data_IF_820314520718
#
_entry.id   IF_820314520718
#
_cell.length_a   1.000
_cell.length_b   1.000
_cell.length_c   1.000
_cell.angle_alpha   90.00
_cell.angle_beta   90.00
_cell.angle_gamma   90.00
#
_symmetry.space_group_name_H-M   'P 1'
#
loop_
_entity.id
_entity.type
_entity.pdbx_description
1 polymer ?
#
# COMPACT_ATOMS: atom_id res chain seq x y z
N UNK A 1 -15.82 -12.72 54.50
CA UNK A 1 -17.26 -12.36 54.69
C UNK A 1 -18.10 -13.32 53.91
N UNK A 2 -18.89 -13.98 54.14
CA UNK A 2 -19.49 -15.37 52.76
C UNK A 2 -20.49 -14.51 52.85
N UNK A 3 -21.32 -14.88 51.15
CA UNK A 3 -22.62 -14.73 51.02
C UNK A 3 -22.32 -14.87 49.47
N UNK A 4 -22.89 -16.23 48.54
CA UNK A 4 -23.59 -17.17 48.81
C UNK A 4 -24.78 -16.35 48.05
N UNK A 5 -25.21 -16.92 46.94
CA UNK A 5 -26.22 -16.91 46.25
C UNK A 5 -26.70 -17.78 44.90
N UNK A 6 -26.54 -18.90 44.82
CA UNK A 6 -27.03 -19.71 43.81
C UNK A 6 -28.34 -19.24 42.99
N UNK A 7 -28.17 -18.87 42.01
CA UNK A 7 -30.47 -19.05 41.20
C UNK A 7 -30.40 -19.75 40.19
N UNK A 8 -31.30 -21.17 40.56
CA UNK A 8 -31.79 -22.25 40.34
C UNK A 8 -31.91 -22.35 38.65
N UNK A 9 -31.74 -22.52 38.11
CA UNK A 9 -32.64 -23.33 36.27
C UNK A 9 -33.98 -23.93 36.87
N UNK A 10 -35.06 -23.40 36.31
CA UNK A 10 -36.29 -23.97 36.31
C UNK A 10 -36.78 -23.99 34.23
N UNK A 11 -36.84 -24.91 34.24
CA UNK A 11 -37.21 -25.61 32.95
C UNK A 11 -38.99 -25.10 32.96
N UNK A 12 -39.56 -24.96 32.12
CA UNK A 12 -41.28 -24.48 31.92
C UNK A 12 -41.35 -24.69 30.13
N UNK A 13 -41.24 -26.13 29.51
CA UNK A 13 -42.49 -26.47 29.33
C UNK A 13 -43.21 -25.65 28.17
N UNK A 14 -43.30 -27.09 27.36
CA UNK A 14 -44.01 -26.94 25.45
C UNK A 14 -45.35 -27.17 25.92
N UNK A 15 -46.05 -26.33 24.70
CA UNK A 15 -47.13 -27.19 24.19
C UNK A 15 -47.15 -27.63 23.16
N UNK A 16 -47.28 -29.07 23.02
CA UNK A 16 -47.76 -29.64 21.74
C UNK A 16 -49.06 -29.51 21.60
N UNK A 17 -49.93 -29.77 20.36
CA UNK A 17 -50.87 -30.17 19.82
C UNK A 17 -52.12 -29.13 19.08
N UNK A 18 -52.11 -29.25 18.06
CA UNK A 18 -53.44 -28.57 17.85
C UNK A 18 -53.86 -28.78 16.47
N UNK A 19 -54.13 -29.46 15.22
CA UNK A 19 -53.84 -30.04 13.68
C UNK A 19 -55.11 -29.01 12.91
N UNK A 20 -54.87 -29.35 11.89
CA UNK A 20 -55.91 -27.65 11.10
C UNK A 20 -57.27 -28.58 11.03
N UNK A 21 -57.93 -27.46 9.84
CA UNK A 21 -59.05 -28.06 8.95
C UNK A 21 -59.54 -26.59 8.33
N UNK A 22 -59.98 -26.71 7.00
CA UNK A 22 -59.59 -25.97 6.23
C UNK A 22 -61.18 -25.47 5.72
N UNK A 23 -60.96 -24.85 4.60
CA UNK A 23 -62.19 -23.80 4.35
C UNK A 23 -63.69 -23.75 4.07
N UNK A 24 -65.07 -23.25 3.58
CA UNK A 24 -65.54 -22.99 2.93
C UNK A 24 -65.53 -21.88 1.74
N UNK A 25 -65.70 -22.46 0.67
CA UNK A 25 -66.37 -21.25 -0.55
C UNK A 25 -67.57 -21.03 -0.39
N UNK A 26 -67.62 -20.04 -0.89
CA UNK A 26 -68.98 -19.76 -1.65
C UNK A 26 -70.33 -19.30 -1.24
N UNK A 27 -71.05 -18.55 -1.04
CA UNK A 27 -72.66 -18.41 -1.77
C UNK A 27 -72.57 -17.46 -2.56
N UNK A 28 -73.75 -17.54 -3.76
CA UNK A 28 -73.62 -16.00 -4.64
C UNK A 28 -74.38 -14.79 -4.25
N UNK A 29 -74.21 -13.82 -4.93
CA UNK A 29 -74.97 -12.24 -5.08
C UNK A 29 -76.49 -12.71 -5.01
N UNK A 30 -77.17 -12.29 -4.55
CA UNK A 30 -78.90 -11.55 -5.79
C UNK A 30 -78.83 -10.32 -5.26
N UNK A 31 -79.16 -9.43 -6.39
CA UNK A 31 -79.17 -8.32 -6.93
C UNK A 31 -80.34 -7.71 -6.46
N UNK A 32 -80.31 -6.38 -6.71
CA UNK A 32 -81.14 -5.32 -6.76
C UNK A 32 -82.64 -5.10 -6.27
N UNK A 33 -82.40 -3.96 -5.05
CA UNK A 33 -83.78 -3.48 -4.60
C UNK A 33 -83.36 -1.83 -4.23
N UNK A 34 -83.52 -1.11 -4.88
CA UNK A 34 -83.83 0.45 -4.58
C UNK A 34 -84.46 0.92 -3.62
N UNK A 35 -84.13 2.36 -3.15
CA UNK A 35 -84.94 2.77 -2.52
C UNK A 35 -84.15 3.13 -1.14
N UNK A 36 -83.80 3.93 0.30
CA UNK A 36 -84.14 5.29 -0.12
C UNK A 36 -83.21 5.99 0.68
N UNK A 37 -83.02 7.59 -0.09
CA UNK A 37 -81.59 8.68 0.93
C UNK A 37 -82.68 8.62 2.29
N UNK A 38 -81.76 9.03 3.41
CA UNK A 38 -81.68 8.95 4.81
C UNK A 38 -80.17 9.94 4.57
N UNK A 39 -80.49 10.84 5.41
CA UNK A 39 -79.58 11.69 5.03
C UNK A 39 -77.95 11.40 6.25
N UNK A 40 -76.60 11.47 5.96
CA UNK A 40 -75.67 11.73 6.74
C UNK A 40 -75.24 11.58 8.45
N UNK A 41 -74.57 10.20 8.43
CA UNK A 41 -73.65 9.98 9.44
C UNK A 41 -72.40 9.55 8.90
N UNK A 42 -71.40 10.31 8.77
CA UNK A 42 -69.84 10.28 7.79
C UNK A 42 -69.24 9.27 8.18
N UNK A 43 -68.64 8.75 6.75
CA UNK A 43 -67.34 7.50 6.63
C UNK A 43 -66.48 7.80 7.54
N UNK A 44 -66.58 6.84 8.49
CA UNK A 44 -65.70 6.81 9.45
C UNK A 44 -64.10 7.44 8.96
N UNK A 45 -63.96 8.71 9.46
CA UNK A 45 -62.42 9.18 9.15
C UNK A 45 -61.53 8.09 9.37
N UNK A 46 -60.01 8.43 8.61
CA UNK A 46 -59.33 7.52 8.70
C UNK A 46 -58.75 7.79 10.01
N UNK A 47 -58.65 7.06 10.55
CA UNK A 47 -57.57 7.17 11.70
C UNK A 47 -56.22 7.99 11.68
N UNK A 48 -56.23 8.70 12.43
CA UNK A 48 -55.12 9.92 12.63
C UNK A 48 -54.31 9.60 13.86
N UNK A 49 -53.46 8.77 14.01
CA UNK A 49 -52.20 8.65 15.18
C UNK A 49 -51.63 9.74 15.40
N UNK A 50 -51.44 10.25 16.18
CA UNK A 50 -50.89 11.95 16.59
C UNK A 50 -49.43 11.72 16.67
N UNK A 51 -48.55 12.28 16.14
CA UNK A 51 -47.22 12.19 15.72
C UNK A 51 -46.74 11.80 14.64
N UNK A 52 -47.63 11.35 13.50
CA UNK A 52 -47.69 11.14 12.00
C UNK A 52 -47.53 12.10 11.05
N UNK A 53 -46.30 12.43 10.49
CA UNK A 53 -46.02 13.60 9.53
C UNK A 53 -47.74 13.54 8.38
N UNK A 54 -47.65 14.57 8.18
CA UNK A 54 -48.68 14.54 7.39
C UNK A 54 -48.81 14.27 6.19
N UNK A 55 -48.07 14.01 5.26
CA UNK A 55 -47.52 13.30 4.07
C UNK A 55 -47.18 12.10 4.00
N UNK A 56 -47.57 10.96 5.32
CA UNK A 56 -47.84 10.17 5.39
C UNK A 56 -49.34 9.78 5.47
N UNK A 57 -50.18 10.69 5.98
CA UNK A 57 -51.42 10.20 5.56
C UNK A 57 -52.08 9.96 4.01
N UNK A 58 -53.07 8.57 4.24
CA UNK A 58 -53.57 8.46 3.02
C UNK A 58 -55.11 8.95 2.71
N UNK A 59 -55.84 8.60 1.38
CA UNK A 59 -57.35 8.80 1.17
C UNK A 59 -58.17 7.84 2.05
N UNK A 60 -57.34 6.78 2.47
CA UNK A 60 -57.58 5.91 3.39
C UNK A 60 -56.98 4.92 4.42
N UNK A 61 -57.02 4.26 5.61
CA UNK A 61 -56.07 3.95 6.70
C UNK A 61 -55.41 2.99 5.84
N UNK A 62 -55.77 1.94 4.78
CA UNK A 62 -55.05 1.35 4.01
C UNK A 62 -53.70 1.50 3.43
N UNK A 63 -53.98 3.56 2.38
CA UNK A 63 -52.95 3.87 1.80
C UNK A 63 -52.22 5.16 2.97
N UNK A 64 -52.68 5.18 4.19
CA UNK A 64 -51.85 5.78 4.94
C UNK A 64 -51.35 4.40 5.66
N UNK A 65 -51.32 3.22 5.89
CA UNK A 65 -50.64 1.72 6.01
C UNK A 65 -49.54 1.76 4.95
N UNK A 66 -49.65 1.96 4.32
CA UNK A 66 -48.79 1.36 2.67
C UNK A 66 -47.60 2.61 2.42
N UNK A 67 -48.20 3.94 2.95
CA UNK A 67 -47.17 5.03 2.80
C UNK A 67 -46.30 4.87 4.05
N UNK A 68 -46.69 4.85 5.61
CA UNK A 68 -45.95 4.25 6.42
C UNK A 68 -44.96 3.32 6.33
N UNK A 69 -45.56 1.97 5.78
CA UNK A 69 -44.47 1.12 5.17
C UNK A 69 -43.86 1.07 4.31
N UNK A 70 -44.21 2.06 3.12
CA UNK A 70 -43.25 2.47 1.90
C UNK A 70 -41.89 3.57 3.03
N UNK A 71 -42.33 4.59 3.87
CA UNK A 71 -40.94 5.04 4.34
C UNK A 71 -40.20 4.52 5.42
N UNK A 72 -41.16 3.63 5.94
CA UNK A 72 -40.02 2.54 7.22
C UNK A 72 -39.00 1.97 6.23
N UNK A 73 -39.64 1.15 4.95
CA UNK A 73 -38.53 0.27 4.09
C UNK A 73 -37.39 0.78 4.05
N UNK A 74 -36.87 2.03 3.73
CA UNK A 74 -34.97 2.08 3.99
C UNK A 74 -34.32 2.06 5.51
N UNK A 75 -35.30 2.44 5.89
CA UNK A 75 -34.85 1.65 8.14
C UNK A 75 -34.53 0.43 7.87
N UNK A 76 -35.97 -0.56 7.71
CA UNK A 76 -35.34 -1.97 7.05
C UNK A 76 -34.61 -2.49 6.56
N UNK A 77 -34.29 -1.87 5.40
CA UNK A 77 -33.50 -2.19 4.86
C UNK A 77 -31.59 -1.88 5.19
N UNK A 78 -31.73 -0.79 5.75
CA UNK A 78 -30.79 -0.10 6.46
C UNK A 78 -29.77 -1.17 7.26
N UNK A 79 -31.34 -1.56 8.57
CA UNK A 79 -31.07 -2.62 9.73
C UNK A 79 -30.67 -3.89 9.16
N UNK A 80 -31.33 -4.59 8.07
CA UNK A 80 -31.17 -5.73 7.51
C UNK A 80 -29.44 -5.67 6.65
N UNK A 81 -29.04 -4.51 6.29
CA UNK A 81 -27.35 -4.33 5.13
C UNK A 81 -26.75 -4.10 6.98
N UNK A 82 -27.29 -3.62 8.37
CA UNK A 82 -26.35 -3.88 9.12
C UNK A 82 -25.69 -5.34 9.89
N UNK A 83 -26.80 -6.11 9.79
CA UNK A 83 -27.08 -7.21 10.60
C UNK A 83 -25.75 -8.16 9.27
N UNK A 84 -26.05 -7.50 8.17
CA UNK A 84 -25.19 -8.37 6.69
C UNK A 84 -23.53 -7.86 7.42
N UNK A 85 -23.30 -6.84 7.97
CA UNK A 85 -21.70 -6.41 8.72
C UNK A 85 -21.39 -7.12 9.45
N UNK A 86 -21.86 -8.11 9.99
CA UNK A 86 -21.26 -8.87 11.64
C UNK A 86 -22.07 -7.56 12.87
N UNK A 87 -21.39 -8.07 13.98
CA UNK A 87 -21.89 -7.39 15.07
C UNK A 87 -20.30 -6.47 15.22
N UNK A 88 -20.73 -5.58 16.53
CA UNK A 88 -19.54 -4.95 16.87
C UNK A 88 -18.46 -5.97 17.66
N UNK A 89 -17.38 -6.18 17.79
CA UNK A 89 -16.46 -7.02 18.59
C UNK A 89 -16.66 -6.24 19.75
N UNK A 90 -16.59 -7.08 20.97
CA UNK A 90 -16.34 -6.86 22.36
C UNK A 90 -14.93 -5.84 22.86
N UNK A 91 -14.37 -6.19 22.22
CA UNK A 91 -12.62 -5.40 22.31
C UNK A 91 -12.07 -5.72 20.71
N UNK A 92 -10.94 -4.96 20.38
CA UNK A 92 -10.23 -5.12 19.26
C UNK A 92 -9.42 -5.78 18.95
N UNK A 93 -9.21 -6.78 19.75
CA UNK A 93 -9.30 -8.49 19.32
C UNK A 93 -9.92 -9.62 18.28
N UNK A 94 -11.18 -8.67 18.75
CA UNK A 94 -12.15 -9.21 17.73
C UNK A 94 -12.23 -8.84 16.20
N UNK A 95 -11.37 -8.52 15.84
CA UNK A 95 -11.62 -7.82 14.33
C UNK A 95 -10.42 -8.76 13.88
N UNK A 96 -10.25 -9.22 12.95
CA UNK A 96 -9.85 -10.43 11.97
C UNK A 96 -9.19 -9.66 10.69
N UNK A 97 -8.21 -10.23 9.65
CA UNK A 97 -7.98 -9.27 9.06
C UNK A 97 -7.03 -10.39 8.04
N UNK A 98 -7.59 -11.09 6.90
CA UNK A 98 -6.66 -11.83 6.04
C UNK A 98 -5.81 -11.01 4.93
N UNK A 99 -4.65 -10.95 4.95
CA UNK A 99 -4.16 -10.01 3.86
C UNK A 99 -4.14 -10.78 2.69
N UNK A 100 -4.35 -10.11 1.67
CA UNK A 100 -3.86 -10.44 0.25
C UNK A 100 -2.69 -10.63 -0.21
N UNK A 101 -2.58 -11.36 -1.01
CA UNK A 101 -1.25 -11.92 -1.71
C UNK A 101 0.04 -10.40 -1.92
N UNK A 102 -0.92 -9.45 -2.02
CA UNK A 102 -0.46 -8.13 -2.67
C UNK A 102 0.29 -7.65 -1.26
N UNK A 103 -0.34 -7.92 -0.08
CA UNK A 103 -0.16 -7.69 1.28
C UNK A 103 1.02 -8.13 2.13
N UNK A 104 0.88 -9.50 1.62
CA UNK A 104 1.49 -10.37 2.46
C UNK A 104 3.15 -10.12 2.72
N UNK A 105 3.81 -9.48 1.93
CA UNK A 105 4.79 -9.01 1.56
C UNK A 105 5.36 -8.27 2.40
N UNK A 106 4.21 -7.39 2.76
CA UNK A 106 4.43 -5.94 3.56
C UNK A 106 3.88 -6.10 4.87
N UNK A 107 3.44 -7.02 5.02
CA UNK A 107 2.89 -7.35 6.34
C UNK A 107 4.01 -8.63 7.42
N UNK A 108 4.12 -8.25 8.32
CA UNK A 108 5.07 -9.46 9.38
C UNK A 108 3.88 -9.95 10.29
N UNK A 109 4.47 -10.24 11.73
CA UNK A 109 3.24 -11.06 12.45
C UNK A 109 2.10 -9.86 12.87
N UNK A 110 1.47 -9.53 12.57
CA UNK A 110 0.09 -8.68 12.66
C UNK A 110 -0.47 -8.60 13.91
N UNK A 111 -0.18 -9.80 14.86
CA UNK A 111 -0.41 -9.68 16.43
C UNK A 111 0.48 -9.11 17.25
N UNK A 112 1.97 -8.96 16.82
CA UNK A 112 2.79 -8.39 17.73
C UNK A 112 2.82 -6.80 16.90
N UNK A 113 2.47 -6.59 15.61
CA UNK A 113 2.76 -5.09 14.91
C UNK A 113 1.73 -3.73 15.97
N UNK A 114 2.44 -2.96 16.40
CA UNK A 114 1.42 -1.93 17.64
C UNK A 114 0.52 -1.29 16.46
N UNK A 115 1.05 -0.54 15.33
CA UNK A 115 0.01 0.00 14.00
C UNK A 115 -1.20 -0.88 14.01
N UNK A 116 -1.18 -2.33 13.57
CA UNK A 116 -2.37 -3.03 13.99
C UNK A 116 -3.31 -2.98 14.93
N UNK A 117 -2.63 -2.98 16.42
CA UNK A 117 -3.75 -3.10 17.27
C UNK A 117 -3.73 -1.92 17.46
N UNK A 118 -2.97 -0.37 17.11
CA UNK A 118 -3.70 1.03 17.48
C UNK A 118 -5.20 0.89 15.94
N UNK A 119 -5.14 0.26 15.01
CA UNK A 119 -5.78 -0.31 13.95
C UNK A 119 -7.18 -0.43 14.64
N UNK A 120 -6.99 -1.59 15.40
CA UNK A 120 -8.16 -2.05 15.91
C UNK A 120 -8.72 -1.74 17.11
N UNK A 121 -8.02 -0.99 17.60
CA UNK A 121 -8.96 -0.36 18.57
C UNK A 121 -9.52 1.12 18.04
N UNK A 122 -9.53 1.56 16.99
CA UNK A 122 -9.28 3.13 16.40
C UNK A 122 -10.80 2.33 15.58
N UNK A 123 -10.83 1.52 15.08
CA UNK A 123 -11.30 0.39 14.47
C UNK A 123 -13.06 0.41 15.22
N UNK A 124 -12.39 -0.06 17.06
CA UNK A 124 -13.75 -0.05 17.96
C UNK A 124 -14.35 1.06 18.07
N UNK A 125 -13.57 2.07 18.36
CA UNK A 125 -13.76 3.23 19.02
C UNK A 125 -14.67 4.03 18.02
N UNK A 126 -14.51 3.82 16.59
CA UNK A 126 -15.50 4.17 15.62
C UNK A 126 -16.65 3.49 15.24
N UNK A 127 -17.30 2.06 15.87
CA UNK A 127 -18.21 1.52 15.60
C UNK A 127 -17.95 0.33 14.40
N UNK A 128 -17.14 0.47 13.75
CA UNK A 128 -16.89 -0.66 12.58
C UNK A 128 -17.15 -2.08 12.97
N UNK A 129 -18.01 -2.48 12.17
CA UNK A 129 -18.14 -3.66 12.37
C UNK A 129 -17.18 -4.50 12.24
N UNK A 130 -16.90 -6.25 12.77
CA UNK A 130 -15.99 -7.43 12.36
C UNK A 130 -15.68 -7.32 10.75
N UNK A 131 -17.16 -7.72 10.22
CA UNK A 131 -16.75 -7.53 8.53
C UNK A 131 -16.11 -6.74 7.86
N UNK A 132 -16.00 -5.77 8.13
CA UNK A 132 -16.07 -4.21 7.56
C UNK A 132 -14.54 -3.80 7.68
N UNK A 133 -14.04 -4.40 8.63
CA UNK A 133 -12.81 -4.19 8.74
C UNK A 133 -11.84 -4.47 8.32
N UNK A 134 -11.50 -5.87 7.46
CA UNK A 134 -10.71 -6.37 6.92
C UNK A 134 -10.68 -6.14 5.62
N UNK A 135 -11.77 -5.52 4.92
CA UNK A 135 -11.88 -4.88 4.04
C UNK A 135 -11.25 -3.77 3.82
N UNK A 136 -11.48 -2.63 4.69
CA UNK A 136 -11.74 -1.23 4.70
C UNK A 136 -10.08 -0.99 4.65
N UNK A 137 -9.39 -1.75 5.75
CA UNK A 137 -7.92 -2.11 5.88
C UNK A 137 -6.73 -1.99 4.84
N UNK A 138 -7.47 -3.43 4.18
CA UNK A 138 -7.17 -4.26 3.18
C UNK A 138 -6.83 -2.83 1.75
N UNK A 139 -7.76 -2.59 1.94
CA UNK A 139 -8.32 -1.05 0.73
C UNK A 139 -7.07 -0.13 0.47
N UNK A 140 -7.20 0.42 1.82
CA UNK A 140 -6.46 1.45 2.89
C UNK A 140 -5.09 1.23 2.25
N UNK A 141 -4.44 -0.37 2.99
CA UNK A 141 -3.01 -0.56 2.58
C UNK A 141 -2.82 -0.77 1.09
N UNK A 142 -3.49 -1.26 -0.03
CA UNK A 142 -3.23 -1.82 -1.13
C UNK A 142 -3.08 -0.03 -1.65
N UNK A 143 -4.35 0.89 -1.46
CA UNK A 143 -4.14 2.27 -2.39
C UNK A 143 -2.19 2.68 -1.83
N UNK A 144 -1.99 2.77 -0.91
CA UNK A 144 -0.81 3.09 -0.32
C UNK A 144 0.52 2.30 -1.04
N UNK A 145 0.63 1.07 -1.35
CA UNK A 145 1.10 0.31 -2.40
C UNK A 145 1.08 0.75 -3.88
N UNK A 146 -0.35 1.16 -4.40
CA UNK A 146 -0.44 1.12 -5.43
C UNK A 146 0.41 2.96 -5.99
N UNK A 147 0.13 3.55 -4.91
CA UNK A 147 0.26 5.24 -4.27
C UNK A 147 1.65 4.78 -4.32
N UNK A 148 2.43 4.30 -4.44
CA UNK A 148 3.95 4.24 -4.34
C UNK A 148 4.88 4.82 -3.14
N UNK A 149 3.49 5.13 -1.90
CA UNK A 149 3.78 5.47 -0.26
C UNK A 149 4.40 4.45 0.44
N UNK A 150 4.90 2.96 -0.18
CA UNK A 150 5.50 2.24 0.82
C UNK A 150 6.49 1.77 0.20
N UNK A 151 7.88 1.88 0.60
CA UNK A 151 8.95 1.04 -0.19
C UNK A 151 8.54 -0.71 -0.42
N UNK A 152 8.69 -0.91 -1.41
CA UNK A 152 8.94 -2.81 -1.82
C UNK A 152 9.51 -3.49 -0.22
N UNK A 153 9.11 -4.27 0.51
CA UNK A 153 9.57 -4.63 1.31
C UNK A 153 10.60 -5.73 0.89
N UNK A 154 12.38 -5.79 1.54
CA UNK A 154 13.38 -6.38 1.25
C UNK A 154 13.26 -7.92 1.67
N UNK A 155 13.27 -8.36 0.49
CA UNK A 155 13.46 -10.11 0.42
C UNK A 155 15.01 -10.34 0.62
N UNK A 156 15.09 -10.67 2.08
CA UNK A 156 16.44 -10.74 2.66
C UNK A 156 17.28 -12.19 2.03
N UNK A 157 16.22 -12.94 1.19
CA UNK A 157 16.80 -14.28 0.64
C UNK A 157 17.19 -13.81 -0.81
N UNK A 158 16.77 -12.98 -1.23
CA UNK A 158 16.71 -11.86 -2.60
C UNK A 158 18.17 -11.48 -2.52
N UNK A 159 17.75 -10.86 -1.59
CA UNK A 159 19.45 -9.89 -1.33
C UNK A 159 20.60 -10.84 -1.08
N UNK A 160 20.46 -11.74 -0.20
CA UNK A 160 21.37 -12.18 -0.25
C UNK A 160 22.10 -13.38 -1.13
N UNK A 161 20.95 -13.44 -2.07
CA UNK A 161 21.43 -14.37 -3.48
C UNK A 161 22.06 -13.72 -4.36
N UNK A 162 21.11 -11.96 -4.29
CA UNK A 162 22.05 -10.95 -5.32
C UNK A 162 23.24 -10.75 -4.96
N UNK A 163 23.41 -10.72 -3.92
CA UNK A 163 24.87 -10.09 -3.67
C UNK A 163 25.96 -11.04 -3.86
N UNK A 164 26.03 -12.37 -3.95
CA UNK A 164 26.54 -13.02 -4.43
C UNK A 164 27.22 -12.62 -5.78
N UNK A 165 28.53 -12.41 -6.84
CA UNK A 165 29.38 -12.32 -7.51
C UNK A 165 29.03 -13.54 -8.86
N UNK A 166 28.75 -12.86 -9.93
CA UNK A 166 28.33 -13.55 -11.11
C UNK A 166 29.80 -15.19 -11.12
N UNK A 167 30.36 -14.79 -11.20
CA UNK A 167 31.64 -15.79 -11.08
C UNK A 167 31.34 -16.68 -10.36
N UNK A 168 31.14 -16.77 -8.72
CA UNK A 168 30.72 -17.22 -7.66
C UNK A 168 29.53 -17.55 -7.32
N UNK A 169 28.39 -18.03 -7.97
CA UNK A 169 26.87 -18.68 -8.65
C UNK A 169 27.19 -19.78 -8.56
N UNK A 170 28.08 -20.54 -9.31
CA UNK A 170 28.46 -21.87 -9.37
C UNK A 170 28.60 -22.68 -8.03
N UNK A 171 29.81 -22.10 -6.87
CA UNK A 171 30.67 -22.50 -6.46
C UNK A 171 29.57 -22.98 -5.09
N UNK A 172 30.41 -23.43 -4.36
CA UNK A 172 29.49 -24.11 -2.88
C UNK A 172 29.50 -23.34 -1.74
N UNK A 173 28.58 -23.02 -0.67
CA UNK A 173 28.04 -21.93 0.14
C UNK A 173 29.16 -21.21 0.65
N UNK A 174 30.30 -21.98 1.11
CA UNK A 174 31.37 -21.35 1.91
C UNK A 174 32.39 -20.72 0.97
N UNK A 175 32.46 -21.19 -0.52
CA UNK A 175 33.28 -20.04 -1.33
C UNK A 175 32.20 -19.08 -1.90
N UNK A 176 31.01 -19.07 -1.62
CA UNK A 176 30.13 -18.03 -1.84
C UNK A 176 29.81 -16.81 -0.97
N UNK A 177 30.22 -17.36 0.12
CA UNK A 177 30.39 -16.61 1.41
C UNK A 177 31.46 -15.68 1.42
N UNK A 178 32.35 -16.42 0.91
CA UNK A 178 33.60 -15.60 0.95
C UNK A 178 33.86 -14.68 0.00
N UNK A 179 33.49 -14.97 -1.09
CA UNK A 179 33.30 -14.23 -2.41
C UNK A 179 32.57 -12.73 -2.38
N UNK A 180 31.30 -12.94 -1.71
CA UNK A 180 30.28 -12.08 -1.04
C UNK A 180 31.31 -10.76 0.19
N UNK A 181 32.06 -11.42 1.05
CA UNK A 181 32.64 -10.52 2.07
C UNK A 181 33.72 -10.42 1.21
N UNK A 182 34.53 -10.54 0.27
CA UNK A 182 35.39 -10.10 -0.57
C UNK A 182 35.04 -8.66 -1.41
N UNK A 183 33.94 -9.07 -2.21
CA UNK A 183 33.16 -7.91 -2.87
C UNK A 183 33.25 -6.97 -1.85
N UNK A 184 32.23 -6.77 -0.69
CA UNK A 184 32.05 -6.39 0.22
C UNK A 184 33.27 -4.99 0.83
N UNK A 185 34.72 -6.27 0.90
CA UNK A 185 35.48 -5.83 1.23
C UNK A 185 36.36 -4.54 0.44
N UNK A 186 36.36 -5.57 -0.76
CA UNK A 186 37.24 -4.46 -1.97
C UNK A 186 36.24 -3.13 -2.39
N UNK A 187 34.86 -3.09 -2.25
CA UNK A 187 34.11 -1.87 -2.24
C UNK A 187 34.83 -1.34 -1.42
N UNK A 188 34.70 -1.52 -0.15
CA UNK A 188 35.14 -0.46 1.09
C UNK A 188 36.38 0.23 0.59
N UNK A 189 37.39 -0.93 0.15
CA UNK A 189 38.41 0.08 0.21
C UNK A 189 38.81 0.50 -1.54
N UNK A 190 37.71 0.63 -2.51
CA UNK A 190 37.63 1.52 -3.34
C UNK A 190 36.97 2.81 -2.98
N UNK A 191 36.02 2.40 -1.74
CA UNK A 191 35.66 4.12 -1.39
C UNK A 191 36.46 4.79 -0.98
N UNK A 192 37.67 4.11 0.61
CA UNK A 192 38.42 5.10 0.69
C UNK A 192 39.31 5.78 -0.12
N UNK A 193 39.94 4.90 -1.69
CA UNK A 193 40.72 5.06 -2.64
C UNK A 193 39.96 6.63 -3.12
N UNK A 194 38.82 6.60 -3.07
CA UNK A 194 37.94 7.72 -3.89
C UNK A 194 38.29 8.83 -3.06
N UNK A 195 38.07 8.64 -1.51
CA UNK A 195 38.29 9.57 -0.29
C UNK A 195 39.59 10.16 -0.58
N UNK A 196 40.40 9.51 -0.75
CA UNK A 196 41.54 9.71 -1.28
C UNK A 196 42.46 10.44 -2.22
N UNK A 197 40.72 10.76 -3.14
CA UNK A 197 41.37 11.19 -4.04
C UNK A 197 40.32 12.50 -4.08
N UNK A 198 39.83 12.90 -3.33
CA UNK A 198 39.03 14.43 -3.24
C UNK A 198 37.21 13.95 -3.05
N UNK A 199 36.65 12.57 -2.79
CA UNK A 199 35.65 12.69 -2.17
C UNK A 199 35.15 13.02 -0.88
N UNK A 200 34.25 13.62 -0.45
CA UNK A 200 34.18 13.91 0.88
C UNK A 200 33.93 12.99 1.71
N UNK A 201 34.26 13.33 3.03
CA UNK A 201 34.16 12.27 4.10
C UNK A 201 32.70 11.64 4.14
N UNK A 202 31.73 12.40 4.12
CA UNK A 202 30.33 12.40 4.41
C UNK A 202 29.37 12.07 3.08
N UNK A 203 30.23 12.08 2.07
CA UNK A 203 29.64 11.37 0.75
C UNK A 203 29.95 9.81 0.99
N UNK A 204 31.63 9.60 0.91
CA UNK A 204 32.17 8.12 1.27
C UNK A 204 31.20 7.50 2.56
N UNK A 205 31.14 7.99 3.88
CA UNK A 205 29.97 7.59 4.17
C UNK A 205 28.72 7.21 3.85
N UNK A 206 28.03 7.96 3.57
CA UNK A 206 26.67 8.13 3.03
C UNK A 206 26.71 6.51 2.05
N UNK A 207 27.80 7.13 1.44
CA UNK A 207 28.12 5.61 0.11
C UNK A 207 27.83 3.98 0.49
N UNK A 208 29.28 4.17 1.94
CA UNK A 208 29.16 3.17 2.66
C UNK A 208 28.31 2.30 3.21
N UNK A 209 27.27 3.29 3.83
CA UNK A 209 25.86 2.38 3.95
C UNK A 209 24.87 1.67 3.21
N UNK A 210 25.27 2.40 1.94
CA UNK A 210 24.67 1.65 0.74
C UNK A 210 25.30 -0.21 0.56
N UNK A 211 26.83 -0.11 0.46
CA UNK A 211 27.26 -1.67 0.77
C UNK A 211 26.81 -3.04 1.70
N UNK A 212 25.68 -2.54 2.40
CA UNK A 212 24.97 -4.01 3.08
C UNK A 212 24.24 -4.13 2.21
N UNK A 213 23.80 -3.52 0.60
CA UNK A 213 22.87 -4.29 -0.31
C UNK A 213 23.65 -4.35 -1.42
N UNK A 214 23.01 -5.58 -2.25
CA UNK A 214 23.24 -5.93 -3.51
C UNK A 214 23.69 -4.83 -4.77
N UNK A 215 22.67 -4.04 -4.39
CA UNK A 215 22.42 -2.99 -5.17
C UNK A 215 23.69 -1.73 -4.93
N UNK A 216 24.03 -1.38 -4.16
CA UNK A 216 24.75 -0.46 -3.71
C UNK A 216 26.47 -1.12 -4.18
N UNK A 217 26.32 -2.23 -3.88
CA UNK A 217 27.91 -2.99 -4.25
C UNK A 217 27.73 -3.15 -5.64
N UNK A 218 26.69 -3.15 -6.56
CA UNK A 218 26.58 -3.04 -8.03
C UNK A 218 26.78 -1.54 -7.99
N UNK A 219 26.61 -0.89 -7.52
CA UNK A 219 26.47 1.05 -8.13
C UNK A 219 27.91 0.98 -8.02
N UNK A 220 28.92 0.93 -6.91
CA UNK A 220 30.24 1.55 -6.29
C UNK A 220 30.66 0.32 -7.82
N UNK A 221 31.18 -0.91 -7.98
CA UNK A 221 31.79 -1.49 -9.11
C UNK A 221 31.52 -0.65 -10.77
N UNK A 222 30.33 -0.32 -10.72
CA UNK A 222 29.99 0.34 -11.89
C UNK A 222 30.69 1.90 -11.88
N UNK A 223 30.55 2.69 -10.95
CA UNK A 223 31.51 3.64 -10.62
C UNK A 223 32.72 3.65 -11.16
N UNK A 224 33.38 2.50 -10.52
CA UNK A 224 34.73 2.05 -10.62
C UNK A 224 35.27 1.47 -11.57
N UNK A 225 33.87 1.10 -13.02
CA UNK A 225 34.23 0.98 -14.41
C UNK A 225 34.55 2.35 -14.76
N UNK A 226 33.66 3.19 -14.87
CA UNK A 226 33.43 4.32 -15.40
C UNK A 226 34.61 4.96 -15.40
N UNK A 227 35.29 5.31 -14.19
CA UNK A 227 36.10 5.64 -13.62
C UNK A 227 37.56 5.60 -14.06
N UNK A 228 37.80 3.63 -14.79
CA UNK A 228 38.91 3.20 -15.53
C UNK A 228 38.24 3.56 -16.94
N UNK A 229 37.60 4.09 -17.75
CA UNK A 229 37.12 4.79 -19.11
C UNK A 229 37.62 6.22 -18.71
N UNK A 230 38.31 6.02 -19.88
CA UNK A 230 38.71 8.12 -20.17
C UNK A 230 37.35 8.70 -20.84
N UNK A 231 36.17 9.03 -19.81
CA UNK A 231 35.01 9.94 -20.20
C UNK A 231 35.32 11.20 -20.97
N UNK A 232 34.80 11.26 -21.65
CA UNK A 232 34.70 12.75 -22.31
C UNK A 232 33.81 13.64 -21.16
N UNK A 233 34.51 14.10 -20.89
CA UNK A 233 33.81 15.44 -19.19
C UNK A 233 32.78 15.74 -19.83
N UNK A 234 31.47 15.56 -19.36
CA UNK A 234 29.96 15.64 -19.38
C UNK A 234 29.29 17.33 -18.89
N UNK A 235 30.62 18.46 -19.09
CA UNK A 235 30.52 19.13 -19.10
C UNK A 235 31.08 20.12 -19.94
N UNK A 236 30.27 20.40 -20.78
CA UNK A 236 30.38 21.46 -22.15
C UNK A 236 31.64 22.59 -22.37
N UNK A 237 32.75 21.58 -21.98
CA UNK A 237 33.76 23.19 -22.60
C UNK A 237 33.33 23.91 -23.56
N UNK A 238 33.19 25.63 -23.63
CA UNK A 238 32.51 26.07 -24.78
C UNK A 238 33.72 25.75 -25.70
N UNK A 239 34.19 25.75 -26.82
CA UNK A 239 34.99 25.39 -27.67
C UNK A 239 35.69 26.07 -27.82
N UNK A 240 37.05 25.67 -27.59
CA UNK A 240 38.00 26.15 -27.37
C UNK A 240 38.95 25.94 -26.04
N UNK A 241 38.17 25.43 -24.78
CA UNK A 241 38.59 25.40 -23.17
C UNK A 241 38.97 24.06 -23.08
N UNK A 242 40.62 23.72 -22.78
CA UNK A 242 41.20 22.70 -22.57
C UNK A 242 41.76 22.86 -21.07
N UNK A 243 41.63 21.39 -20.28
CA UNK A 243 42.45 21.88 -18.95
C UNK A 243 43.62 20.55 -19.25
N UNK A 244 44.22 20.80 -17.88
CA UNK A 244 45.65 20.92 -17.44
C UNK A 244 46.06 18.64 -17.65
N UNK A 245 44.81 18.10 -17.29
CA UNK A 245 45.04 16.64 -17.74
C UNK A 245 44.84 16.70 -19.53
N UNK A 246 44.07 17.12 -20.09
CA UNK A 246 44.38 17.21 -21.32
C UNK A 246 45.50 17.15 -22.16
N UNK A 247 45.84 18.62 -21.70
CA UNK A 247 46.95 18.77 -22.21
C UNK A 247 48.76 17.91 -21.60
N UNK A 248 48.37 17.24 -20.51
CA UNK A 248 49.26 16.19 -20.08
C UNK A 248 49.19 15.25 -20.54
N UNK A 249 47.66 14.65 -21.34
CA UNK A 249 47.81 13.40 -22.08
C UNK A 249 48.36 13.77 -23.50
N UNK A 250 48.12 14.72 -23.77
CA UNK A 250 48.75 14.97 -25.36
C UNK A 250 49.61 15.25 -25.42
N UNK A 251 50.42 15.81 -24.71
CA UNK A 251 51.84 16.01 -24.38
C UNK A 251 52.73 14.50 -24.48
N UNK A 252 52.25 13.66 -23.89
CA UNK A 252 52.33 12.13 -23.86
C UNK A 252 51.91 11.29 -25.00
N UNK A 253 51.22 11.47 -26.11
CA UNK A 253 50.85 10.58 -27.23
C UNK A 253 51.99 10.64 -28.44
N UNK A 254 52.53 9.72 -29.04
CA UNK A 254 53.75 9.48 -29.76
C UNK A 254 53.12 10.64 -30.84
N UNK A 255 52.07 11.49 -31.59
CA UNK A 255 51.98 12.05 -32.36
C UNK A 255 52.22 13.36 -32.25
N UNK A 256 52.74 13.83 -30.80
CA UNK A 256 53.51 15.41 -30.67
C UNK A 256 54.53 15.00 -30.52
N UNK A 257 55.71 14.16 -30.46
CA UNK A 257 56.76 13.66 -30.38
C UNK A 257 57.93 13.70 -31.88
N UNK A 258 58.43 14.65 -31.55
CA UNK A 258 59.36 15.22 -32.90
C UNK A 258 60.16 13.66 -32.95
N UNK A 259 60.37 13.48 -34.08
CA UNK A 259 60.92 12.00 -34.41
C UNK A 259 60.20 10.78 -34.10
N UNK A 260 59.29 10.38 -33.71
CA UNK A 260 57.94 9.43 -33.67
C UNK A 260 57.54 9.30 -35.38
N UNK A 261 57.62 8.23 -35.85
CA UNK A 261 57.07 7.49 -37.27
C UNK A 261 55.81 7.94 -36.85
N UNK A 262 54.84 8.40 -36.06
CA UNK A 262 53.18 8.99 -35.96
C UNK A 262 53.56 10.16 -35.60
N UNK A 263 54.40 11.04 -35.88
CA UNK A 263 54.39 12.66 -35.65
C UNK A 263 54.06 13.49 -36.51
N UNK A 264 52.91 14.24 -35.72
CA UNK A 264 51.78 15.17 -36.52
C UNK A 264 52.33 16.65 -36.15
N UNK A 265 52.80 17.47 -37.60
CA UNK A 265 53.16 18.73 -37.11
C UNK A 265 52.09 19.77 -36.22
N UNK A 266 51.09 19.55 -37.14
CA UNK A 266 49.89 20.26 -36.38
C UNK A 266 48.95 19.78 -34.84
N UNK A 267 49.05 18.19 -34.90
CA UNK A 267 48.71 17.74 -33.70
C UNK A 267 50.20 18.81 -32.68
N UNK A 268 50.84 18.77 -32.81
CA UNK A 268 52.21 19.68 -31.89
C UNK A 268 51.54 20.78 -31.59
N UNK A 269 51.94 21.08 -32.55
CA UNK A 269 51.43 22.70 -32.16
C UNK A 269 50.31 23.25 -31.63
N UNK A 270 48.81 22.64 -32.02
CA UNK A 270 47.85 22.61 -31.19
C UNK A 270 48.14 22.63 -29.86
N UNK A 271 48.77 21.30 -29.43
CA UNK A 271 49.70 21.37 -28.09
C UNK A 271 50.48 22.15 -27.28
N UNK A 272 50.95 22.49 -28.13
CA UNK A 272 51.96 24.13 -27.81
C UNK A 272 51.03 25.04 -27.44
N UNK A 273 50.09 25.11 -28.25
CA UNK A 273 49.33 26.16 -28.06
C UNK A 273 48.56 26.25 -26.43
N UNK A 274 47.86 25.14 -26.34
CA UNK A 274 47.02 24.32 -25.39
C UNK A 274 47.76 25.13 -23.84
N UNK A 275 49.07 24.54 -24.11
CA UNK A 275 50.20 24.55 -23.30
C UNK A 275 50.34 26.23 -23.01
N UNK A 276 50.71 26.93 -23.87
CA UNK A 276 50.94 28.42 -23.96
C UNK A 276 49.86 29.05 -23.14
N UNK A 277 48.73 28.10 -23.53
CA UNK A 277 47.07 28.76 -22.76
C UNK A 277 46.64 28.87 -21.50
N UNK A 278 47.55 27.64 -21.34
CA UNK A 278 47.14 27.09 -19.84
C UNK A 278 48.13 27.76 -18.50
N UNK A 279 49.49 27.82 -19.29
CA UNK A 279 50.83 28.55 -18.51
C UNK A 279 51.41 29.68 -19.01
N UNK A 280 50.71 30.63 -19.24
CA UNK A 280 50.85 31.92 -19.37
C UNK A 280 52.55 32.58 -19.01
N UNK A 281 53.31 32.94 -19.21
CA UNK A 281 54.69 33.43 -18.34
C UNK A 281 54.27 34.98 -17.71
#
# INVERSE_FOLDING_TARGET
>A
MNFGRRLDFHPMRAPEDGAGAAAPAGSPDPGGAGGQATGGEGSPSPYRPEGLPDHLYGASDRETLDKVFGAYKPAREAIARMGELGELPKDAGGYKFEPSDKLKPYLGDLEADPVFKLAREAALKSGIREKQFGPFIGAVMEAMIDGEMVQPPVDLAAEKAALVPDEAKALDENARNAAVDRRVRDNHAMLEAWKARGLSADSAEALGLTLDTAAGNRAIEWFAAQMKTPQPSPGGAPAGSFNKADVEARSRDPRGIVGNAKYDPTFAAETDRMWQTLYPN
#
